data_IF_315091308438
#
_entry.id   IF_315091308438
#
_cell.length_a   1.000
_cell.length_b   1.000
_cell.length_c   1.000
_cell.angle_alpha   90.00
_cell.angle_beta   90.00
_cell.angle_gamma   90.00
#
_symmetry.space_group_name_H-M   'P 1'
#
loop_
_entity.id
_entity.type
_entity.pdbx_description
1 polymer ?
#
# COMPACT_ATOMS: atom_id res chain seq x y z
N UNK A 1 7.40 -23.45 29.64
CA UNK A 1 7.38 -24.11 28.25
C UNK A 1 8.75 -23.34 27.85
N UNK A 2 9.88 -24.44 27.70
CA UNK A 2 10.88 -24.12 27.00
C UNK A 2 10.53 -24.37 25.25
N UNK A 3 10.24 -23.22 24.42
CA UNK A 3 9.89 -22.90 23.23
C UNK A 3 11.40 -23.95 22.61
N UNK A 4 10.98 -24.89 21.47
CA UNK A 4 11.84 -25.78 21.00
C UNK A 4 12.84 -24.64 20.18
N UNK A 5 14.28 -24.57 19.80
CA UNK A 5 15.04 -23.42 18.99
C UNK A 5 14.52 -23.52 17.85
N UNK A 6 13.77 -24.82 17.10
CA UNK A 6 13.60 -24.12 15.55
C UNK A 6 11.96 -23.51 16.15
N UNK A 7 10.80 -23.18 16.94
CA UNK A 7 9.67 -22.83 16.82
C UNK A 7 10.00 -21.13 16.97
N UNK A 8 11.48 -20.72 17.57
CA UNK A 8 11.62 -19.54 18.30
C UNK A 8 12.54 -18.76 17.25
N UNK A 9 13.03 -19.59 16.08
CA UNK A 9 13.68 -19.34 15.17
C UNK A 9 12.40 -18.91 14.37
N UNK A 10 11.35 -19.60 14.03
CA UNK A 10 10.40 -19.83 12.59
C UNK A 10 9.49 -18.55 13.08
N UNK A 11 9.32 -18.08 14.33
CA UNK A 11 8.68 -17.09 14.55
C UNK A 11 9.25 -15.76 14.69
N UNK A 12 10.54 -15.36 15.18
CA UNK A 12 11.38 -14.56 14.69
C UNK A 12 11.63 -14.33 13.09
N UNK A 13 11.60 -14.73 12.88
CA UNK A 13 11.97 -15.11 10.87
C UNK A 13 10.85 -14.51 10.65
N UNK A 14 9.64 -15.44 10.65
CA UNK A 14 7.78 -15.13 10.01
C UNK A 14 7.80 -13.59 10.67
N UNK A 15 7.59 -13.21 12.30
CA UNK A 15 7.88 -11.57 12.71
C UNK A 15 8.52 -10.65 12.01
N UNK A 16 10.07 -11.01 11.87
CA UNK A 16 10.99 -10.13 10.68
C UNK A 16 10.40 -9.76 9.42
N UNK A 17 9.80 -10.99 8.94
CA UNK A 17 9.46 -10.76 7.31
C UNK A 17 8.19 -10.03 7.23
N UNK A 18 7.33 -9.97 8.09
CA UNK A 18 5.99 -9.06 8.52
C UNK A 18 6.17 -7.80 8.89
N UNK A 19 7.32 -7.41 9.56
CA UNK A 19 7.23 -6.59 9.99
C UNK A 19 8.02 -5.52 8.95
N UNK A 20 9.03 -6.37 8.13
CA UNK A 20 9.85 -5.79 7.05
C UNK A 20 8.82 -5.27 5.71
N UNK A 21 7.67 -5.87 5.64
CA UNK A 21 6.76 -6.04 4.69
C UNK A 21 5.62 -4.19 5.29
N UNK A 22 5.67 -4.56 6.59
CA UNK A 22 4.80 -3.24 7.28
C UNK A 22 5.88 -1.87 7.02
N UNK A 23 7.17 -2.29 7.13
CA UNK A 23 8.23 -0.62 6.89
C UNK A 23 8.20 -0.59 5.31
N UNK A 24 8.40 -1.73 4.71
CA UNK A 24 8.15 -1.54 3.08
C UNK A 24 6.74 -0.49 2.71
N UNK A 25 6.28 -1.43 2.82
CA UNK A 25 4.05 -0.68 2.92
C UNK A 25 4.69 0.79 3.17
N UNK A 26 5.09 1.21 4.36
CA UNK A 26 5.05 2.83 5.06
C UNK A 26 6.46 3.61 4.00
N UNK A 27 7.08 2.90 3.98
CA UNK A 27 7.88 3.74 3.51
C UNK A 27 8.21 3.67 1.55
N UNK A 28 7.73 2.88 1.32
CA UNK A 28 6.90 3.23 -0.20
C UNK A 28 5.44 3.87 -0.17
N UNK A 29 4.93 3.72 0.95
CA UNK A 29 3.64 5.26 0.66
C UNK A 29 4.18 7.00 1.16
N UNK A 30 5.16 6.75 2.13
CA UNK A 30 5.88 8.09 2.20
C UNK A 30 6.08 8.58 0.93
N UNK A 31 7.10 7.69 0.49
CA UNK A 31 7.79 8.01 -0.91
C UNK A 31 6.76 8.41 -2.00
N UNK A 32 5.80 7.85 -2.20
CA UNK A 32 4.48 8.01 -3.11
C UNK A 32 4.24 9.62 -2.77
N UNK A 33 3.94 9.67 -1.14
CA UNK A 33 2.97 11.12 -0.59
C UNK A 33 4.04 11.75 -1.09
N UNK A 34 5.63 12.00 -0.40
CA UNK A 34 6.79 13.17 -0.96
C UNK A 34 6.43 12.90 -2.72
N UNK A 35 6.72 12.42 -3.02
CA UNK A 35 6.29 12.27 -5.23
C UNK A 35 5.45 13.27 -5.68
N UNK A 36 3.98 13.11 -4.88
CA UNK A 36 2.88 13.47 -4.92
C UNK A 36 2.65 14.78 -4.98
N UNK A 37 3.17 15.38 -3.37
CA UNK A 37 2.94 16.80 -2.89
C UNK A 37 3.92 17.23 -3.74
N UNK A 38 4.98 17.00 -3.99
CA UNK A 38 5.90 17.68 -4.64
C UNK A 38 6.01 18.07 -6.18
N UNK A 39 5.58 16.69 -7.00
CA UNK A 39 5.47 16.66 -8.00
C UNK A 39 3.98 17.45 -8.66
N UNK A 40 2.78 16.63 -7.88
CA UNK A 40 1.87 17.45 -8.16
C UNK A 40 1.16 18.52 -7.77
N UNK A 41 1.53 18.71 -6.60
CA UNK A 41 1.17 20.23 -6.10
C UNK A 41 1.79 21.39 -6.93
N UNK A 42 3.46 21.24 -6.98
CA UNK A 42 4.12 22.47 -7.95
C UNK A 42 3.67 22.03 -9.44
N UNK A 43 3.08 20.96 -10.22
CA UNK A 43 2.32 20.97 -11.30
C UNK A 43 1.54 21.56 -11.19
N UNK A 44 0.62 21.28 -10.35
CA UNK A 44 -1.04 22.35 -10.34
C UNK A 44 -0.68 23.33 -10.09
N UNK A 45 -0.28 24.52 -9.15
CA UNK A 45 0.47 25.70 -8.88
C UNK A 45 0.99 26.20 -9.93
N UNK A 46 2.35 25.80 -10.72
CA UNK A 46 2.73 26.10 -12.01
C UNK A 46 1.66 26.13 -13.20
N UNK A 47 0.93 25.33 -13.14
CA UNK A 47 -0.18 25.21 -14.36
C UNK A 47 -1.15 25.86 -14.24
N UNK A 48 -1.27 26.80 -12.86
CA UNK A 48 -2.50 27.52 -12.61
C UNK A 48 -2.29 28.87 -12.55
N UNK A 49 -1.25 29.43 -12.42
CA UNK A 49 -0.46 30.33 -12.89
C UNK A 49 0.44 30.98 -14.08
N UNK A 50 -0.20 29.70 -15.24
CA UNK A 50 0.77 29.74 -16.47
C UNK A 50 -0.47 29.97 -17.79
N UNK A 51 -1.44 29.83 -17.00
CA UNK A 51 -2.57 29.93 -18.61
C UNK A 51 -3.68 30.35 -17.82
N UNK A 52 -4.95 30.91 -18.59
CA UNK A 52 -6.20 31.19 -18.21
C UNK A 52 -6.66 29.70 -18.18
N UNK A 53 -7.95 29.87 -17.05
CA UNK A 53 -8.33 28.80 -16.66
C UNK A 53 -9.54 28.55 -17.82
N UNK A 54 -8.94 27.54 -18.63
CA UNK A 54 -10.51 26.99 -19.15
C UNK A 54 -10.97 25.69 -19.08
N UNK A 55 -12.18 25.43 -19.61
CA UNK A 55 -12.58 24.11 -19.28
C UNK A 55 -12.35 22.76 -19.45
N UNK A 56 -11.67 22.94 -20.34
CA UNK A 56 -10.60 21.76 -20.59
C UNK A 56 -9.65 21.15 -19.38
N UNK A 57 -8.85 22.50 -18.86
CA UNK A 57 -7.85 22.48 -17.86
C UNK A 57 -8.32 22.14 -16.68
N UNK A 58 -9.53 22.48 -16.06
CA UNK A 58 -10.58 21.98 -15.21
C UNK A 58 -11.06 20.74 -14.79
N UNK A 59 -10.83 20.01 -16.33
CA UNK A 59 -11.35 19.07 -16.18
C UNK A 59 -10.00 17.71 -16.22
N UNK A 60 -9.01 18.50 -16.87
CA UNK A 60 -7.61 17.75 -16.40
C UNK A 60 -6.78 17.56 -14.66
N UNK A 61 -7.22 18.68 -14.42
CA UNK A 61 -6.97 18.87 -13.08
C UNK A 61 -7.58 17.85 -12.49
N UNK A 62 -8.64 18.24 -12.64
CA UNK A 62 -9.38 16.62 -11.84
C UNK A 62 -9.07 15.69 -11.93
N UNK A 63 -8.85 15.02 -13.13
CA UNK A 63 -8.74 13.93 -13.51
C UNK A 63 -7.56 13.32 -12.40
N UNK A 64 -6.61 14.31 -12.85
CA UNK A 64 -5.40 13.70 -12.66
C UNK A 64 -5.48 14.10 -10.43
N UNK A 65 -6.27 14.89 -9.97
CA UNK A 65 -6.89 14.76 -8.53
C UNK A 65 -7.12 13.72 -7.99
N UNK A 66 -8.33 12.80 -9.58
CA UNK A 66 -9.00 11.68 -9.13
C UNK A 66 -7.67 10.59 -9.23
N UNK A 67 -7.07 10.44 -9.46
CA UNK A 67 -5.89 9.27 -9.80
C UNK A 67 -4.94 9.97 -8.69
N UNK A 68 -4.63 10.97 -7.91
CA UNK A 68 -3.93 11.05 -7.13
C UNK A 68 -4.62 10.43 -5.72
N UNK A 69 -5.71 10.41 -5.47
CA UNK A 69 -7.31 9.99 -4.40
C UNK A 69 -7.01 8.77 -4.73
N UNK A 70 -7.41 7.86 -5.79
CA UNK A 70 -6.92 6.33 -5.86
C UNK A 70 -5.68 5.58 -5.63
N UNK A 71 -4.42 6.82 -5.60
CA UNK A 71 -3.62 6.34 -5.31
C UNK A 71 -3.06 6.35 -4.07
N UNK A 72 -3.21 7.39 -3.56
CA UNK A 72 -2.73 7.35 -1.94
C UNK A 72 -3.95 6.25 -1.17
N UNK A 73 -5.76 5.78 -1.95
CA UNK A 73 -6.47 4.85 -1.20
C UNK A 73 -5.55 3.75 -1.26
N UNK A 74 -5.36 3.10 -2.10
CA UNK A 74 -4.46 2.25 -2.58
C UNK A 74 -3.38 1.46 -1.71
N UNK A 75 -2.19 2.93 -1.45
CA UNK A 75 -1.13 2.60 -0.45
C UNK A 75 -1.92 2.80 0.89
N UNK A 76 -2.98 3.23 1.52
CA UNK A 76 -3.41 3.30 2.52
C UNK A 76 -3.96 1.51 3.19
N UNK A 77 -4.55 0.95 1.75
CA UNK A 77 -5.31 -0.22 1.75
C UNK A 77 -4.10 -1.44 1.87
N UNK A 78 -2.72 -0.94 1.20
CA UNK A 78 -2.02 -2.28 1.10
C UNK A 78 -0.85 -1.79 2.54
N UNK A 79 -1.53 -0.58 3.52
CA UNK A 79 -0.76 -0.49 4.63
C UNK A 79 -1.34 -1.03 5.48
N UNK A 80 -2.73 -1.35 5.80
CA UNK A 80 -3.53 -1.37 6.71
C UNK A 80 -3.70 -3.42 6.41
N UNK A 81 -4.05 -3.69 5.48
CA UNK A 81 -3.60 -4.82 5.04
C UNK A 81 -2.60 -5.94 5.94
N UNK A 82 -0.97 -5.21 5.58
CA UNK A 82 -0.12 -5.66 5.82
C UNK A 82 0.02 -5.59 7.62
N UNK A 83 -0.49 -4.31 7.93
CA UNK A 83 -0.80 -4.21 9.83
C UNK A 83 -1.77 -5.29 10.12
N UNK A 84 -2.64 -5.51 9.57
CA UNK A 84 -4.06 -6.14 9.93
C UNK A 84 -2.92 -7.82 9.99
N UNK A 85 -2.33 -7.94 9.11
CA UNK A 85 -1.77 -10.03 8.63
C UNK A 85 -0.41 -9.83 10.25
N UNK A 86 0.05 -8.36 10.35
CA UNK A 86 1.02 -8.37 11.71
C UNK A 86 0.40 -8.48 12.93
N UNK A 87 -0.52 -7.74 12.77
CA UNK A 87 -1.55 -7.83 14.44
C UNK A 87 -1.84 -9.16 14.73
N UNK A 88 -2.55 -9.83 13.75
CA UNK A 88 -3.34 -11.38 14.14
C UNK A 88 -2.22 -12.28 14.26
N UNK A 89 -0.62 -12.00 13.33
CA UNK A 89 0.13 -13.27 13.69
C UNK A 89 0.88 -12.95 14.88
N UNK A 90 0.82 -11.69 15.58
CA UNK A 90 0.89 -11.19 16.96
C UNK A 90 0.09 -12.01 18.32
N UNK A 91 -0.78 -11.75 17.61
CA UNK A 91 -2.18 -12.10 18.41
C UNK A 91 -2.26 -14.03 18.30
N UNK A 92 -1.80 -14.48 17.69
CA UNK A 92 -1.58 -16.15 17.08
C UNK A 92 -0.29 -16.62 18.11
N UNK A 93 0.66 -15.92 17.84
CA UNK A 93 2.06 -15.79 18.78
C UNK A 93 2.02 -15.88 20.54
N UNK A 94 0.67 -14.69 20.30
CA UNK A 94 0.93 -14.86 22.26
C UNK A 94 -0.11 -15.59 22.75
N UNK A 95 -1.32 -16.03 21.96
CA UNK A 95 -2.11 -16.94 22.23
C UNK A 95 -1.29 -18.91 22.21
N UNK A 96 -0.11 -19.00 21.21
CA UNK A 96 0.80 -20.10 21.56
C UNK A 96 1.73 -19.68 22.99
N UNK A 97 2.02 -18.86 23.38
CA UNK A 97 3.18 -18.23 24.72
C UNK A 97 1.90 -18.44 25.65
N UNK A 98 0.77 -18.26 25.88
CA UNK A 98 -0.28 -18.60 26.68
C UNK A 98 -0.66 -19.92 27.04
N UNK A 99 -0.16 -21.05 25.81
CA UNK A 99 -0.66 -22.07 25.82
C UNK A 99 -1.96 -22.50 25.76
N UNK A 100 -2.83 -21.40 24.83
CA UNK A 100 -4.31 -21.21 24.08
C UNK A 100 -4.08 -21.89 23.05
N UNK A 101 -3.40 -22.24 22.72
CA UNK A 101 -2.70 -22.58 21.10
C UNK A 101 -1.76 -23.79 20.61
N UNK A 102 -1.60 -24.48 20.35
CA UNK A 102 -0.53 -25.71 19.97
C UNK A 102 0.00 -25.11 18.54
N UNK A 103 1.25 -25.67 18.33
CA UNK A 103 2.07 -25.15 17.23
C UNK A 103 1.89 -25.86 16.43
N UNK A 104 1.14 -26.60 15.76
CA UNK A 104 0.47 -27.33 14.63
C UNK A 104 -0.49 -26.18 14.18
N UNK A 105 -1.10 -25.48 14.99
CA UNK A 105 -2.11 -24.77 14.92
C UNK A 105 -2.06 -23.25 14.40
N UNK A 106 -0.94 -22.81 15.28
CA UNK A 106 -0.07 -21.95 14.58
C UNK A 106 -0.08 -21.41 13.13
N UNK A 107 1.49 -22.61 13.22
CA UNK A 107 2.07 -22.96 11.61
C UNK A 107 0.41 -22.63 10.72
N UNK A 108 -0.34 -24.04 11.05
CA UNK A 108 -1.47 -23.98 10.04
C UNK A 108 -2.49 -22.96 9.81
N UNK A 109 -2.27 -22.42 10.49
CA UNK A 109 -3.24 -21.02 10.52
C UNK A 109 -2.61 -19.78 9.96
N UNK A 110 -1.04 -19.79 9.62
CA UNK A 110 -0.22 -18.69 9.09
C UNK A 110 0.02 -19.37 7.68
N UNK A 111 -0.42 -20.97 7.50
CA UNK A 111 -0.13 -21.34 6.07
C UNK A 111 -1.68 -21.11 5.09
N UNK A 112 -2.69 -20.96 6.49
CA UNK A 112 -4.03 -20.70 5.57
C UNK A 112 -4.77 -19.59 5.30
N UNK A 113 -3.48 -18.46 6.02
CA UNK A 113 -3.68 -16.84 5.32
C UNK A 113 -3.26 -16.84 3.83
N UNK A 114 -4.52 -16.62 3.39
CA UNK A 114 -4.51 -15.77 1.87
C UNK A 114 -3.08 -14.87 1.35
N UNK A 115 -2.40 -15.84 0.17
CA UNK A 115 -0.94 -14.93 -0.16
C UNK A 115 -1.78 -13.77 -0.63
N UNK A 116 -0.88 -12.57 -0.33
CA UNK A 116 -1.13 -11.44 -0.27
C UNK A 116 -1.14 -10.24 -1.85
N UNK A 117 -1.47 -10.98 -2.60
CA UNK A 117 -1.17 -10.96 -4.10
C UNK A 117 -2.29 -10.55 -5.18
N UNK A 118 -3.24 -10.93 -4.94
CA UNK A 118 -4.21 -10.93 -6.26
C UNK A 118 -5.13 -10.28 -6.17
N UNK A 119 -5.83 -10.03 -5.18
CA UNK A 119 -6.86 -8.75 -4.98
C UNK A 119 -6.38 -7.33 -4.97
N UNK A 120 -5.03 -6.89 -4.91
CA UNK A 120 -4.04 -5.78 -4.57
C UNK A 120 -3.63 -5.23 -6.22
N UNK A 121 -3.32 -6.36 -6.77
CA UNK A 121 -2.94 -6.07 -8.37
C UNK A 121 -3.63 -5.52 -9.29
N UNK A 122 -4.78 -5.65 -9.28
CA UNK A 122 -6.35 -5.05 -10.21
C UNK A 122 -6.18 -3.75 -9.87
N UNK A 123 -6.04 -3.47 -7.89
CA UNK A 123 -6.22 -1.98 -7.97
C UNK A 123 -4.86 -0.82 -8.20
N UNK A 124 -4.01 -1.38 -8.31
CA UNK A 124 -2.64 -1.25 -8.72
C UNK A 124 -2.52 -0.67 -10.35
N UNK A 125 -3.33 -2.04 -11.08
CA UNK A 125 -2.81 -1.73 -12.61
C UNK A 125 -4.32 -0.65 -13.04
N UNK A 126 -5.64 -0.82 -12.64
CA UNK A 126 -6.36 0.61 -12.84
C UNK A 126 -5.71 2.05 -12.38
N UNK A 127 -5.28 2.55 -10.98
CA UNK A 127 -4.61 3.56 -10.36
C UNK A 127 -3.41 4.04 -11.69
N UNK A 128 -2.86 3.24 -12.14
CA UNK A 128 -1.71 3.25 -12.93
C UNK A 128 -2.11 3.54 -14.20
N UNK A 129 -3.27 2.83 -14.84
CA UNK A 129 -3.71 3.04 -16.23
C UNK A 129 -4.59 4.52 -16.14
N UNK A 130 -5.24 5.03 -15.12
CA UNK A 130 -5.94 6.03 -14.73
C UNK A 130 -5.12 7.08 -14.70
N UNK A 131 -3.98 7.11 -14.15
CA UNK A 131 -2.80 8.38 -14.06
C UNK A 131 -2.24 8.26 -14.90
N UNK A 132 -1.79 7.17 -16.09
CA UNK A 132 -1.00 7.50 -17.41
C UNK A 132 -2.16 8.10 -18.20
N UNK A 133 -3.63 7.31 -18.39
CA UNK A 133 -4.37 8.32 -19.34
C UNK A 133 -4.43 10.06 -18.98
N UNK A 134 -4.28 10.05 -17.88
CA UNK A 134 -4.62 11.70 -17.76
C UNK A 134 -3.35 12.69 -17.90
N UNK A 135 -2.03 12.26 -17.81
CA UNK A 135 -1.00 12.76 -17.85
C UNK A 135 -1.28 12.64 -19.32
N UNK A 136 -1.66 11.30 -20.61
CA UNK A 136 -1.55 11.87 -22.57
C UNK A 136 -2.82 12.68 -22.40
N UNK A 137 -4.06 12.32 -22.15
CA UNK A 137 -4.77 13.46 -22.61
C UNK A 137 -4.30 15.32 -22.26
N UNK A 138 -3.94 15.52 -21.03
CA UNK A 138 -3.37 16.48 -20.52
C UNK A 138 -2.12 17.13 -21.60
N UNK A 139 -1.05 15.85 -22.03
CA UNK A 139 -0.17 16.20 -22.97
C UNK A 139 -0.56 16.74 -24.50
N UNK A 140 -2.05 16.12 -25.07
CA UNK A 140 -2.63 16.11 -26.11
C UNK A 140 -3.13 17.73 -26.23
N UNK A 141 -3.50 17.76 -24.59
CA UNK A 141 -4.57 19.24 -24.94
C UNK A 141 -3.77 20.42 -24.84
N UNK A 142 -2.28 20.43 -24.68
CA UNK A 142 -1.06 21.05 -24.37
C UNK A 142 -0.34 21.48 -26.30
N UNK A 143 -0.77 20.74 -26.87
CA UNK A 143 -0.39 20.47 -28.64
C UNK A 143 -1.56 21.58 -28.97
#
# INVERSE_FOLDING_TARGET
>A
MNEEPHQSQYISDTWSSKWDGVMSAQREGLNWLFALNVGGVAGILTYASAKETTPAVIAALISFSIGLLCLVYYALRYYYAEEHCFYAFRADVIAYRRKLMDWDSLVKREDARPSKYKDCEVAAIASTACAVGGIVASSLAIL
#
